data_IF_734476430937
#
_entry.id   IF_734476430937
#
_cell.length_a   1.000
_cell.length_b   1.000
_cell.length_c   1.000
_cell.angle_alpha   90.00
_cell.angle_beta   90.00
_cell.angle_gamma   90.00
#
_symmetry.space_group_name_H-M   'P 1'
#
loop_
_entity.id
_entity.type
_entity.pdbx_description
1 polymer ?
#
# COMPACT_ATOMS: atom_id res chain seq x y z
N UNK A 1 -12.39 7.94 6.04
CA UNK A 1 -11.24 7.65 6.45
C UNK A 1 -10.71 6.37 5.93
N UNK A 2 -9.73 5.72 5.38
CA UNK A 2 -10.22 4.23 5.47
C UNK A 2 -8.30 3.74 5.46
N UNK A 3 -7.76 2.49 5.22
CA UNK A 3 -7.20 1.75 6.09
C UNK A 3 -6.99 0.47 5.18
N UNK A 4 -5.46 0.14 5.00
CA UNK A 4 -5.16 -1.10 4.67
C UNK A 4 -3.79 -1.84 5.62
N UNK A 5 -4.00 -3.22 6.08
CA UNK A 5 -3.44 -3.97 7.05
C UNK A 5 -1.74 -4.13 5.99
N UNK A 6 -0.57 -3.79 6.68
CA UNK A 6 0.48 -4.17 6.32
C UNK A 6 1.23 -5.55 6.85
N UNK A 7 1.53 -6.27 6.14
CA UNK A 7 1.80 -7.81 6.15
C UNK A 7 3.28 -7.35 5.79
N UNK A 8 3.94 -8.39 6.73
CA UNK A 8 5.88 -8.60 6.54
C UNK A 8 6.02 -10.25 7.04
N UNK A 9 6.03 -10.72 5.98
CA UNK A 9 5.97 -12.51 6.07
C UNK A 9 5.05 -12.97 6.70
N UNK A 10 4.13 -12.53 6.49
CA UNK A 10 2.35 -12.70 6.98
C UNK A 10 2.33 -12.20 8.48
N UNK A 11 3.27 -11.43 9.20
CA UNK A 11 2.73 -10.96 10.33
C UNK A 11 2.53 -9.65 9.84
N UNK A 12 1.28 -9.17 10.76
CA UNK A 12 0.33 -8.05 10.85
C UNK A 12 1.10 -7.09 12.23
N UNK A 13 1.99 -6.31 10.84
CA UNK A 13 3.18 -4.63 11.21
C UNK A 13 2.68 -3.64 11.48
N UNK A 14 1.84 -3.39 10.76
CA UNK A 14 1.05 -2.16 10.89
C UNK A 14 -0.14 -1.42 9.74
N UNK A 15 -0.62 -0.32 10.12
CA UNK A 15 -1.63 0.08 9.17
C UNK A 15 -1.04 1.26 8.33
N UNK A 16 -1.09 0.95 6.77
CA UNK A 16 -1.39 2.44 6.15
C UNK A 16 -2.72 2.99 6.16
N UNK A 17 -3.41 4.23 6.58
CA UNK A 17 -4.36 4.64 6.86
C UNK A 17 -3.95 6.67 5.71
N UNK A 18 -5.55 6.22 5.16
CA UNK A 18 -5.46 7.70 4.28
C UNK A 18 -6.68 8.01 4.69
N UNK A 19 -6.64 9.88 4.83
CA UNK A 19 -7.46 10.45 5.51
C UNK A 19 -8.84 10.68 4.74
N UNK A 20 -9.42 11.61 5.04
CA UNK A 20 -10.61 12.13 3.63
C UNK A 20 -9.63 13.27 3.29
N UNK A 21 -8.97 14.01 3.45
CA UNK A 21 -7.96 14.74 2.42
C UNK A 21 -7.36 13.36 1.11
N UNK A 22 -7.12 12.61 1.36
CA UNK A 22 -5.88 12.04 0.53
C UNK A 22 -4.71 11.32 1.48
N UNK A 23 -3.91 12.31 1.96
CA UNK A 23 -3.11 12.52 3.03
C UNK A 23 -2.56 10.76 3.45
N UNK A 24 -1.62 10.27 3.52
CA UNK A 24 -0.97 9.03 3.95
C UNK A 24 -0.39 9.00 4.98
N UNK A 25 -0.78 8.01 6.31
CA UNK A 25 0.55 7.92 6.96
C UNK A 25 0.43 6.31 7.36
N UNK A 26 1.52 5.96 7.72
CA UNK A 26 1.82 4.80 8.04
C UNK A 26 2.18 4.60 9.47
N UNK A 27 1.98 3.33 10.39
CA UNK A 27 1.49 3.61 11.53
C UNK A 27 1.87 2.13 11.49
N UNK A 28 3.16 1.79 12.58
CA UNK A 28 3.61 0.04 13.15
C UNK A 28 2.92 0.15 14.35
N UNK A 29 2.52 -1.37 14.63
CA UNK A 29 2.02 -2.16 15.45
C UNK A 29 3.08 -1.54 17.00
N UNK A 30 2.35 -1.24 17.94
CA UNK A 30 3.50 -1.02 19.23
C UNK A 30 4.16 -2.53 19.64
N UNK A 31 5.18 -2.15 20.28
CA UNK A 31 6.18 -3.41 20.78
C UNK A 31 6.59 -4.44 19.71
N UNK A 32 6.79 -4.08 18.69
CA UNK A 32 7.33 -5.19 17.43
C UNK A 32 9.11 -4.79 17.72
N UNK A 33 9.70 -5.53 16.96
CA UNK A 33 11.12 -5.45 17.27
C UNK A 33 11.36 -4.50 15.55
N UNK A 34 12.69 -4.06 15.45
CA UNK A 34 13.52 -3.98 14.24
C UNK A 34 13.35 -4.52 12.90
N UNK A 35 13.08 -5.61 13.41
CA UNK A 35 13.02 -6.58 12.11
C UNK A 35 11.72 -6.52 11.22
N UNK A 36 10.53 -6.05 12.13
CA UNK A 36 9.23 -5.53 11.38
C UNK A 36 9.28 -3.96 10.57
N UNK A 37 10.67 -3.72 10.25
CA UNK A 37 10.65 -2.74 9.43
C UNK A 37 10.66 -2.85 8.20
N UNK A 38 9.41 -2.48 7.68
CA UNK A 38 9.43 -2.35 5.75
C UNK A 38 10.73 -2.09 5.12
N UNK A 39 11.38 -1.23 5.08
CA UNK A 39 12.49 -0.69 4.57
C UNK A 39 13.21 0.17 5.48
N UNK A 40 14.55 -0.05 5.10
CA UNK A 40 15.55 1.04 5.37
C UNK A 40 15.51 2.35 5.65
N UNK A 41 14.16 3.13 4.82
CA UNK A 41 13.88 4.49 4.89
C UNK A 41 12.59 4.92 5.42
N UNK A 42 12.44 3.66 5.92
CA UNK A 42 11.12 3.55 6.67
C UNK A 42 11.14 1.97 8.01
N UNK A 43 12.30 2.53 8.69
CA UNK A 43 12.28 1.52 9.61
C UNK A 43 10.99 1.41 10.87
N UNK A 44 11.44 0.25 12.05
CA UNK A 44 9.83 0.28 12.47
C UNK A 44 10.19 1.70 14.01
N UNK A 45 9.11 1.78 13.93
CA UNK A 45 9.15 3.14 15.13
C UNK A 45 7.14 3.54 15.74
N UNK A 46 7.57 3.93 16.85
CA UNK A 46 5.92 3.76 17.48
C UNK A 46 5.36 5.46 16.95
N UNK A 47 6.35 6.00 16.43
CA UNK A 47 5.30 7.28 15.65
C UNK A 47 5.19 7.27 14.61
N UNK A 48 3.70 7.81 13.92
CA UNK A 48 3.54 7.55 12.70
C UNK A 48 4.00 8.44 11.31
N UNK A 49 4.61 7.29 10.27
CA UNK A 49 4.86 8.51 9.43
C UNK A 49 3.64 9.31 9.14
N UNK A 50 4.59 10.26 8.94
CA UNK A 50 3.80 11.83 7.46
C UNK A 50 3.35 11.17 6.21
N UNK A 51 2.75 11.71 5.21
CA UNK A 51 2.52 11.77 3.81
C UNK A 51 3.78 12.04 3.35
N UNK A 52 4.40 12.56 3.34
CA UNK A 52 5.69 12.28 2.63
C UNK A 52 6.90 11.32 2.22
N UNK A 53 7.41 10.63 3.38
CA UNK A 53 8.30 9.23 3.65
C UNK A 53 7.24 8.58 2.75
N UNK A 54 5.77 7.91 3.60
CA UNK A 54 5.13 7.56 3.18
C UNK A 54 4.72 7.20 1.78
N UNK A 55 4.24 8.28 0.90
CA UNK A 55 4.26 8.45 -0.41
C UNK A 55 5.28 8.29 -0.76
N UNK A 56 6.97 8.42 -0.89
CA UNK A 56 7.79 8.23 -1.59
C UNK A 56 8.55 6.45 -1.16
N UNK A 57 8.13 5.55 -0.15
CA UNK A 57 7.92 4.49 -0.04
C UNK A 57 6.94 3.67 -0.93
N UNK A 58 6.07 4.37 -1.11
CA UNK A 58 4.67 3.78 -1.82
C UNK A 58 5.04 3.70 -3.23
N UNK A 59 5.49 5.18 -3.85
CA UNK A 59 5.91 5.55 -5.58
C UNK A 59 7.29 4.11 -5.78
N UNK A 60 7.88 4.26 -5.05
CA UNK A 60 9.39 3.13 -4.82
C UNK A 60 8.89 1.55 -5.13
N UNK A 61 7.70 1.63 -4.88
CA UNK A 61 6.86 -0.17 -5.10
C UNK A 61 5.82 0.16 -6.24
N UNK A 62 6.20 1.14 -7.26
CA UNK A 62 5.45 0.85 -8.31
C UNK A 62 6.32 1.01 -9.33
N UNK A 63 6.10 -0.33 -10.29
CA UNK A 63 7.21 -0.62 -11.73
C UNK A 63 7.35 0.34 -12.10
N UNK A 64 8.76 0.88 -12.80
CA UNK A 64 8.94 1.32 -14.04
C UNK A 64 8.57 0.95 -15.38
N UNK A 65 8.13 2.35 -16.09
CA UNK A 65 8.14 1.77 -17.44
C UNK A 65 6.54 2.16 -18.01
N UNK A 66 6.49 2.36 -19.34
CA UNK A 66 4.93 2.59 -19.85
C UNK A 66 3.99 1.38 -19.92
N UNK A 67 4.62 0.86 -20.63
CA UNK A 67 4.46 -0.45 -21.02
C UNK A 67 4.14 -1.48 -19.72
N UNK A 68 4.97 -1.20 -18.93
CA UNK A 68 4.41 -2.38 -17.36
C UNK A 68 3.31 -1.39 -16.36
N UNK A 69 3.18 -0.42 -16.59
CA UNK A 69 1.87 0.01 -15.98
C UNK A 69 0.81 0.27 -16.63
N UNK A 70 0.90 0.83 -18.24
CA UNK A 70 -0.14 0.06 -18.95
C UNK A 70 -0.85 -1.45 -19.19
N UNK A 71 0.27 -2.61 -18.78
CA UNK A 71 -0.23 -4.01 -18.78
C UNK A 71 -0.77 -4.29 -17.25
N UNK A 72 -0.36 -3.44 -16.39
CA UNK A 72 -0.72 -3.64 -15.02
C UNK A 72 -2.32 -3.07 -14.99
N UNK A 73 -2.88 -1.98 -15.39
CA UNK A 73 -3.18 -1.35 -15.48
C UNK A 73 -4.39 -1.95 -16.88
N UNK A 74 -4.17 -2.91 -18.37
CA UNK A 74 -5.22 -3.65 -18.53
C UNK A 74 -5.39 -5.45 -17.49
N UNK A 75 -4.36 -5.97 -17.21
CA UNK A 75 -4.72 -6.80 -16.37
C UNK A 75 -5.41 -6.69 -14.63
N UNK A 76 -5.44 -5.36 -14.23
CA UNK A 76 -6.30 -4.87 -12.61
C UNK A 76 -7.30 -4.09 -13.41
N UNK A 77 -7.77 -3.95 -14.38
CA UNK A 77 -8.83 -2.93 -15.13
C UNK A 77 -8.56 -1.43 -14.47
N UNK A 78 -7.07 -1.08 -14.43
CA UNK A 78 -6.81 0.28 -13.97
C UNK A 78 -6.28 1.00 -15.20
N UNK A 79 -6.39 1.90 -15.04
CA UNK A 79 -5.76 3.16 -16.25
C UNK A 79 -4.33 3.23 -15.80
N UNK A 80 -3.70 3.42 -17.04
CA UNK A 80 -1.93 3.99 -17.01
C UNK A 80 -1.71 4.63 -15.99
N UNK A 81 -2.53 5.83 -16.24
CA UNK A 81 -2.20 6.97 -15.39
C UNK A 81 -2.68 6.75 -13.70
N UNK A 82 -3.00 5.63 -13.66
CA UNK A 82 -3.67 5.63 -11.99
C UNK A 82 -3.10 4.15 -11.83
N UNK A 83 -2.03 3.52 -11.80
CA UNK A 83 -1.25 2.70 -11.01
C UNK A 83 -1.45 3.05 -9.38
N UNK A 84 -0.77 4.09 -9.54
CA UNK A 84 -0.90 4.90 -8.30
C UNK A 84 -1.98 5.43 -7.20
N UNK A 85 -3.10 5.88 -8.09
CA UNK A 85 -4.20 5.53 -7.61
C UNK A 85 -5.28 4.59 -7.38
N UNK A 86 -4.85 3.17 -7.56
CA UNK A 86 -5.62 2.11 -7.63
C UNK A 86 -5.13 2.06 -6.39
N UNK A 87 -3.99 1.81 -5.87
CA UNK A 87 -3.70 1.64 -4.03
C UNK A 87 -4.60 2.35 -3.37
N UNK A 88 -4.93 3.46 -3.95
CA UNK A 88 -5.64 4.92 -3.25
C UNK A 88 -7.26 4.24 -3.34
N UNK A 89 -7.94 3.19 -4.21
CA UNK A 89 -9.03 2.79 -4.27
C UNK A 89 -9.48 1.56 -3.57
N UNK A 90 -8.55 0.73 -2.94
CA UNK A 90 -8.16 -0.85 -2.22
C UNK A 90 -8.25 -0.31 -0.65
N UNK A 91 -8.43 1.26 -0.55
CA UNK A 91 -8.43 1.82 1.02
C UNK A 91 -9.90 2.51 0.71
N UNK A 92 -10.54 2.85 -0.50
CA UNK A 92 -11.77 3.36 -0.55
C UNK A 92 -12.83 2.32 -0.18
N UNK A 93 -12.93 1.29 -0.45
CA UNK A 93 -13.76 -0.12 -0.78
C UNK A 93 -13.39 -1.52 -0.05
N UNK A 94 -13.57 -0.94 1.38
CA UNK A 94 -13.61 -2.07 2.49
C UNK A 94 -14.80 -3.53 2.16
N UNK A 95 -14.22 -4.36 1.43
CA UNK A 95 -15.48 -5.44 0.96
C UNK A 95 -15.23 -6.87 0.18
N UNK A 96 -14.01 -6.41 -0.58
CA UNK A 96 -13.83 -7.38 -1.70
C UNK A 96 -12.86 -8.53 -1.31
N UNK A 97 -14.04 -9.93 -0.70
CA UNK A 97 -12.89 -11.03 -1.29
C UNK A 97 -12.40 -11.49 -2.48
N UNK A 98 -10.90 -11.79 -2.36
CA UNK A 98 -10.98 -12.48 -3.70
C UNK A 98 -10.29 -14.25 -3.49
N UNK A 99 -11.18 -14.63 -3.42
CA UNK A 99 -11.06 -15.88 -4.00
C UNK A 99 -10.85 -16.13 -5.51
N UNK A 100 -10.01 -16.44 -5.70
CA UNK A 100 -9.30 -16.60 -7.22
C UNK A 100 -10.24 -17.70 -7.97
N UNK A 101 -11.44 -17.52 -8.48
CA UNK A 101 -11.79 -18.68 -9.23
C UNK A 101 -10.96 -18.39 -11.01
N UNK A 102 -9.97 -19.44 -11.29
CA UNK A 102 -9.75 -19.42 -12.31
C UNK A 102 -10.85 -20.14 -13.20
N UNK A 103 -11.56 -20.06 -14.30
CA UNK A 103 -12.18 -20.18 -15.05
C UNK A 103 -11.77 -19.89 -16.61
N UNK A 104 -11.44 -20.92 -17.14
CA UNK A 104 -11.15 -20.97 -18.47
C UNK A 104 -12.27 -20.69 -19.53
#
# INVERSE_FOLDING_TARGET
MKRLHLLLQGNHIGTLIQDDFGAKRIEYLPGLDNSASLSVALPYRESPYKNKPTMAYIEGLIPEGEAVRQSMAEEFSLSTQHVGNRLRQLINAPGGSWIGRAER
#
